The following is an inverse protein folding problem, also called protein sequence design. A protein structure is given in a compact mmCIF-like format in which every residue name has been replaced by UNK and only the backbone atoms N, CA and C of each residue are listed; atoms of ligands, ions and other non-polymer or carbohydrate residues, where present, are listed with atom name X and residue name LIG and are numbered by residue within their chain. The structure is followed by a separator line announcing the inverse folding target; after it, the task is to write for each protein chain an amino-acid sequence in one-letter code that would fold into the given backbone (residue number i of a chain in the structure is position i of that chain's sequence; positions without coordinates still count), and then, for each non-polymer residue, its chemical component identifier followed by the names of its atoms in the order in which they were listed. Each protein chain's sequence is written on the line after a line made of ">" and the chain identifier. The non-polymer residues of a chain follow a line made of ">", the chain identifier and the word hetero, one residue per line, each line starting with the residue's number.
data_IF_471934130381
#
_entry.id   IF_471934130381
#
_cell.length_a   1.000
_cell.length_b   1.000
_cell.length_c   1.000
_cell.angle_alpha   90.00
_cell.angle_beta   90.00
_cell.angle_gamma   90.00
#
_symmetry.space_group_name_H-M   'P 1'
#
loop_
_entity.id
_entity.type
_entity.pdbx_description
1 polymer ?
#
# COMPACT_ATOMS: atom_id res chain seq x y z
N UNK A 1 3.28 13.96 -3.91
CA UNK A 1 2.90 12.60 -4.50
C UNK A 1 3.24 12.93 -5.75
N UNK A 2 4.11 12.75 -6.25
CA UNK A 2 5.04 12.85 -8.16
C UNK A 2 5.39 12.00 -8.15
N UNK A 3 5.10 10.48 -7.53
CA UNK A 3 5.90 9.14 -7.94
C UNK A 3 5.18 8.38 -8.21
N UNK A 4 4.27 8.19 -8.92
CA UNK A 4 3.21 7.24 -9.55
C UNK A 4 2.31 6.49 -8.60
N UNK A 5 0.98 5.59 -8.67
CA UNK A 5 0.86 4.76 -7.90
C UNK A 5 0.38 3.46 -8.59
N UNK A 6 0.20 2.37 -8.16
CA UNK A 6 -0.11 1.10 -8.71
C UNK A 6 -2.02 1.62 -8.64
N UNK A 7 -2.68 1.38 -10.22
CA UNK A 7 -3.97 1.67 -10.33
C UNK A 7 -5.10 1.09 -9.70
N UNK A 8 -5.82 1.84 -8.89
CA UNK A 8 -6.90 1.29 -7.93
C UNK A 8 -6.58 0.82 -6.74
N UNK A 9 -5.29 1.17 -6.41
CA UNK A 9 -4.64 1.42 -5.30
C UNK A 9 -5.33 2.14 -4.12
N UNK A 10 -5.23 1.92 -2.98
CA UNK A 10 -6.00 2.84 -1.87
C UNK A 10 -4.67 3.26 -1.25
N UNK A 11 -4.83 4.80 -0.99
CA UNK A 11 -3.99 5.44 -0.39
C UNK A 11 -4.01 5.34 1.26
N UNK A 12 -3.71 4.51 2.09
CA UNK A 12 -3.51 4.82 3.44
C UNK A 12 -1.96 4.72 4.34
N UNK A 13 -1.73 6.19 4.45
CA UNK A 13 -0.54 6.06 4.83
C UNK A 13 -0.28 5.65 6.48
N UNK A 14 0.61 4.92 6.58
CA UNK A 14 1.23 4.03 8.04
C UNK A 14 1.67 4.92 8.71
N UNK A 15 2.21 6.17 8.80
CA UNK A 15 2.53 7.37 9.50
C UNK A 15 1.72 8.32 9.77
N UNK A 16 0.88 8.01 9.38
CA UNK A 16 -0.79 8.88 9.85
C UNK A 16 -1.48 8.39 10.94
N UNK A 17 -1.99 9.51 11.74
CA UNK A 17 -2.69 9.27 13.00
C UNK A 17 -4.13 8.35 12.65
N UNK A 18 -4.70 8.84 11.80
CA UNK A 18 -5.99 7.74 11.41
C UNK A 18 -5.46 6.44 10.80
N UNK A 19 -4.33 6.29 10.87
CA UNK A 19 -4.12 4.71 9.77
C UNK A 19 -4.90 3.50 10.57
N UNK A 20 -5.16 3.70 11.74
CA UNK A 20 -5.66 2.21 12.16
C UNK A 20 -7.24 2.34 11.94
N UNK A 21 -7.47 3.90 12.02
CA UNK A 21 -8.94 3.85 12.13
C UNK A 21 -9.57 3.12 10.58
N UNK A 22 -8.46 3.96 9.07
CA UNK A 22 -8.81 3.95 8.16
C UNK A 22 -8.79 2.40 7.91
N UNK A 23 -8.20 1.31 8.11
CA UNK A 23 -7.86 -0.27 7.69
C UNK A 23 -8.68 -0.55 8.32
N UNK A 24 -9.14 -0.25 9.74
CA UNK A 24 -10.54 -0.78 10.38
C UNK A 24 -11.43 -0.81 10.09
N UNK A 25 -12.14 0.00 9.03
CA UNK A 25 -13.37 0.15 7.36
C UNK A 25 -12.81 -0.87 6.53
N UNK A 26 -11.97 -1.69 6.45
CA UNK A 26 -11.68 -2.48 5.31
C UNK A 26 -12.04 -4.12 6.21
N UNK A 27 -12.69 -4.54 4.90
CA UNK A 27 -13.17 -5.95 5.27
C UNK A 27 -11.74 -7.17 5.72
N UNK A 28 -12.04 -7.82 6.60
CA UNK A 28 -10.76 -8.48 7.04
C UNK A 28 -10.43 -9.99 6.37
N UNK A 29 -11.63 -9.99 5.54
CA UNK A 29 -11.73 -11.46 4.95
C UNK A 29 -11.25 -11.32 3.36
N UNK A 30 -11.19 -10.21 2.90
CA UNK A 30 -10.36 -9.24 1.26
C UNK A 30 -8.84 -9.69 1.31
N UNK A 31 -8.30 -10.29 1.01
CA UNK A 31 -6.81 -10.42 0.53
C UNK A 31 -6.10 -8.67 0.17
N UNK A 32 -5.94 -8.48 1.35
CA UNK A 32 -4.64 -6.81 0.71
C UNK A 32 -3.10 -7.51 0.52
N UNK A 33 -2.94 -6.17 -0.77
CA UNK A 33 -1.47 -6.74 -0.80
C UNK A 33 -1.08 -5.04 -0.67
N UNK A 34 -0.48 -4.84 0.21
CA UNK A 34 0.58 -3.57 0.16
C UNK A 34 1.86 -3.12 0.16
N UNK A 35 2.20 -1.97 -0.33
CA UNK A 35 3.40 -1.69 -0.69
C UNK A 35 3.53 -0.18 -0.61
N UNK A 36 4.65 0.18 -0.36
CA UNK A 36 5.18 1.33 -0.13
C UNK A 36 6.31 1.80 -1.37
N UNK A 37 7.39 2.41 -0.69
CA UNK A 37 8.35 3.29 -1.84
C UNK A 37 9.06 1.65 -2.31
N UNK A 38 9.50 1.09 -1.14
CA UNK A 38 10.80 0.37 -1.39
C UNK A 38 10.78 -1.17 -0.37
N UNK A 39 9.82 -1.17 -0.20
CA UNK A 39 8.70 -2.54 1.19
C UNK A 39 9.12 -2.01 2.70
N UNK A 40 9.91 -1.35 2.82
CA UNK A 40 9.87 -1.27 4.76
C UNK A 40 8.50 -0.51 5.04
N UNK A 41 8.04 0.46 4.52
CA UNK A 41 6.76 0.34 5.47
C UNK A 41 5.45 -0.40 5.64
N UNK A 42 5.31 -1.24 4.24
CA UNK A 42 4.59 -1.78 4.34
C UNK A 42 4.71 -3.20 4.95
N UNK A 43 5.73 -3.82 5.50
CA UNK A 43 6.72 -4.45 5.88
C UNK A 43 5.70 -4.33 7.61
N UNK A 44 5.82 -2.98 7.87
CA UNK A 44 5.39 -2.42 9.04
C UNK A 44 3.64 -2.43 9.49
N UNK A 45 2.79 -2.14 8.04
CA UNK A 45 0.99 -1.77 7.66
C UNK A 45 1.42 -3.68 7.87
N UNK A 46 1.81 -4.19 7.25
CA UNK A 46 1.33 -6.18 7.09
C UNK A 46 1.25 -6.49 8.60
N UNK A 47 1.91 -5.97 9.79
CA UNK A 47 2.72 -6.40 11.01
C UNK A 47 1.06 -6.16 11.97
N UNK A 48 1.01 -4.79 11.52
CA UNK A 48 -0.41 -4.14 12.35
C UNK A 48 -1.58 -4.53 11.77
N UNK A 49 -1.96 -4.66 10.43
CA UNK A 49 -3.01 -5.74 9.90
C UNK A 49 -3.22 -6.70 10.11
N UNK A 50 -2.00 -7.69 10.59
CA UNK A 50 -1.82 -8.86 11.02
C UNK A 50 -2.37 -9.35 12.72
N UNK A 51 -1.84 -8.48 13.48
CA UNK A 51 -2.71 -8.05 14.63
C UNK A 51 -4.16 -7.27 15.14
N UNK A 52 -4.95 -6.85 14.02
CA UNK A 52 -6.03 -6.24 13.84
C UNK A 52 -6.98 -7.47 12.85
N UNK A 53 -6.37 -8.56 13.08
CA UNK A 53 -7.08 -9.93 12.46
C UNK A 53 -7.34 -10.25 10.56
N UNK A 54 -6.60 -9.55 10.32
CA UNK A 54 -6.59 -9.53 8.91
C UNK A 54 -6.02 -10.67 8.20
N UNK A 55 -6.72 -11.71 7.62
CA UNK A 55 -6.57 -13.05 7.20
C UNK A 55 -5.35 -13.34 6.01
N UNK A 56 -5.73 -12.36 4.91
CA UNK A 56 -4.60 -12.64 3.81
C UNK A 56 -4.02 -11.15 3.45
N UNK A 57 -2.93 -11.25 4.07
CA UNK A 57 -1.86 -10.57 3.94
C UNK A 57 -0.30 -10.34 2.85
N UNK A 58 -0.52 -9.70 1.80
CA UNK A 58 0.50 -10.06 0.97
C UNK A 58 1.45 -8.34 0.65
N UNK A 59 2.90 -8.56 1.41
CA UNK A 59 3.69 -7.40 1.11
C UNK A 59 4.27 -8.00 -0.79
N UNK A 60 4.22 -6.19 -0.98
CA UNK A 60 4.95 -6.23 -2.70
C UNK A 60 6.19 -6.15 -2.11
N UNK A 61 7.46 -7.41 -2.44
CA UNK A 61 8.83 -7.38 -2.29
C UNK A 61 9.12 -6.06 -3.49
N UNK A 62 10.24 -4.91 -2.59
CA UNK A 62 10.82 -4.30 -3.38
C UNK A 62 10.04 -3.23 -3.49
N UNK A 63 8.45 -3.11 -3.14
CA UNK A 63 7.92 -1.72 -3.32
C UNK A 63 7.36 -1.18 -4.89
N UNK A 64 6.98 -0.15 -4.67
CA UNK A 64 6.65 0.10 -6.24
C UNK A 64 7.90 0.87 -6.82
N UNK A 65 9.44 0.90 -6.45
CA UNK A 65 10.83 1.10 -7.08
C UNK A 65 10.31 -0.31 -8.08
N UNK A 66 10.63 -1.49 -7.63
CA UNK A 66 11.06 -2.92 -8.58
C UNK A 66 9.78 -2.96 -8.98
N UNK A 67 8.37 -2.82 -8.75
CA UNK A 67 7.44 -2.55 -9.99
C UNK A 67 7.67 -2.07 -11.02
N UNK A 68 8.38 -0.56 -10.70
CA UNK A 68 8.48 0.38 -11.53
C UNK A 68 9.54 -0.46 -12.70
N UNK A 69 10.79 -0.66 -12.17
CA UNK A 69 11.73 -1.33 -12.74
C UNK A 69 11.52 -2.75 -13.86
N UNK A 70 10.68 -3.54 -13.40
CA UNK A 70 10.29 -4.85 -13.99
C UNK A 70 9.23 -4.60 -14.90
N UNK A 71 8.87 -3.14 -14.99
CA UNK A 71 8.22 -2.42 -16.66
C UNK A 71 6.91 -2.29 -16.17
N UNK A 72 6.29 -2.93 -15.29
CA UNK A 72 4.60 -2.44 -14.97
C UNK A 72 3.95 -1.62 -14.76
N UNK A 73 3.07 -1.06 -15.15
CA UNK A 73 2.64 0.40 -15.24
C UNK A 73 1.83 0.77 -13.64
N UNK A 74 2.03 2.49 -13.89
CA UNK A 74 1.81 3.32 -12.48
C UNK A 74 1.06 4.01 -13.16
N UNK A 75 -0.03 4.76 -12.55
CA UNK A 75 -0.63 5.61 -12.60
C UNK A 75 0.77 7.22 -12.24
N UNK A 76 0.58 8.21 -12.86
CA UNK A 76 0.80 9.50 -12.20
C UNK A 76 -0.24 10.25 -12.28
N UNK A 77 0.04 11.00 -11.38
CA UNK A 77 -0.97 12.37 -11.06
C UNK A 77 0.09 13.26 -11.68
N UNK A 78 -0.60 13.24 -12.95
CA UNK A 78 -0.30 14.20 -14.21
C UNK A 78 -1.29 15.54 -13.67
N UNK A 79 -0.68 16.58 -13.05
CA UNK A 79 -1.49 17.62 -12.94
C UNK A 79 -1.02 18.03 -13.91
N UNK A 80 -1.85 18.12 -15.26
CA UNK A 80 -2.04 19.15 -16.49
C UNK A 80 -2.95 20.22 -16.15
N UNK A 81 -2.20 21.63 -15.79
CA UNK A 81 -2.84 22.98 -15.13
C UNK A 81 -2.97 23.49 -17.36
#
# INVERSE_FOLDING_TARGET
>A
YNSGYIENSLNIDYLSNDFSENVEKLDKNTPIVLYCRSGRRSSLSANKLSKLGFKEIYNLEGGILDWIEIGNSVVFNDTIH
#
